data_IF_059269087961
#
_entry.id   IF_059269087961
#
_cell.length_a   1.000
_cell.length_b   1.000
_cell.length_c   1.000
_cell.angle_alpha   90.00
_cell.angle_beta   90.00
_cell.angle_gamma   90.00
#
_symmetry.space_group_name_H-M   'P 1'
#
loop_
_entity.id
_entity.type
_entity.pdbx_description
1 polymer ?
#
# COMPACT_ATOMS: atom_id res chain seq x y z
N UNK A 1 -1.26 1.53 29.29
CA UNK A 1 -1.97 1.29 29.30
C UNK A 1 -2.10 1.18 28.56
N UNK A 2 -2.04 1.08 28.87
CA UNK A 2 -2.44 1.35 28.09
C UNK A 2 -2.54 1.59 27.70
N UNK A 3 -2.50 1.55 27.59
CA UNK A 3 -2.75 1.62 26.80
C UNK A 3 -2.56 2.59 27.00
N UNK A 4 -2.37 2.42 27.02
CA UNK A 4 -2.63 3.12 26.49
C UNK A 4 -2.97 4.03 26.88
N UNK A 5 -1.69 4.27 27.30
CA UNK A 5 -2.53 4.57 27.15
C UNK A 5 -2.57 4.93 26.71
N UNK A 6 -2.26 5.63 27.40
CA UNK A 6 -3.15 5.53 27.14
C UNK A 6 -2.77 6.78 26.70
N UNK A 7 -2.39 6.91 26.97
CA UNK A 7 -2.71 7.97 26.28
C UNK A 7 -3.22 8.18 26.51
N UNK A 8 -2.49 8.60 26.97
CA UNK A 8 -3.10 8.72 26.71
C UNK A 8 -3.36 9.00 26.35
N UNK A 9 -2.97 9.69 26.26
CA UNK A 9 -3.76 10.26 26.57
C UNK A 9 -3.83 10.22 25.60
N UNK A 10 -4.05 10.99 26.07
CA UNK A 10 -4.24 10.92 25.91
C UNK A 10 -4.87 11.44 24.79
N UNK A 11 -4.79 11.88 25.82
CA UNK A 11 -4.54 12.16 24.83
C UNK A 11 -3.87 11.94 23.68
N UNK A 12 -3.40 11.57 23.20
CA UNK A 12 -3.07 11.20 22.00
C UNK A 12 -3.70 10.96 21.23
N UNK A 13 -3.94 10.50 21.04
CA UNK A 13 -4.63 10.34 20.21
C UNK A 13 -4.23 10.38 19.05
N UNK A 14 -4.01 10.68 18.46
CA UNK A 14 -3.24 10.17 17.06
C UNK A 14 -1.64 10.27 16.88
N UNK A 15 -1.23 8.83 16.83
CA UNK A 15 0.73 8.31 16.56
C UNK A 15 0.84 9.43 15.65
N UNK A 16 2.39 9.24 15.89
CA UNK A 16 3.02 9.85 15.15
C UNK A 16 3.17 9.31 13.77
N UNK A 17 2.85 10.12 12.74
CA UNK A 17 3.42 9.25 11.49
C UNK A 17 4.70 8.70 11.22
N UNK A 18 5.88 10.00 11.86
CA UNK A 18 6.70 9.28 11.17
C UNK A 18 7.28 8.47 12.20
N UNK A 19 6.78 8.10 13.26
CA UNK A 19 6.95 7.14 14.59
C UNK A 19 6.69 5.50 13.71
N UNK A 20 5.35 5.63 13.28
CA UNK A 20 4.58 4.47 12.43
C UNK A 20 5.51 4.32 11.31
N UNK A 21 5.83 4.93 10.31
CA UNK A 21 6.43 4.72 9.51
C UNK A 21 7.98 4.14 9.53
N UNK A 22 8.60 4.55 10.83
CA UNK A 22 9.85 4.17 10.90
C UNK A 22 9.65 2.49 11.50
N UNK A 23 8.30 2.26 12.11
CA UNK A 23 8.25 1.01 12.79
C UNK A 23 8.36 0.10 11.34
N UNK A 24 6.93 0.65 10.35
CA UNK A 24 6.99 -0.18 9.63
C UNK A 24 8.39 -0.14 8.48
N UNK A 25 8.64 0.57 8.49
CA UNK A 25 10.24 0.28 7.84
C UNK A 25 11.36 -1.05 8.40
N UNK A 26 11.01 -0.69 9.77
CA UNK A 26 12.15 -2.03 9.95
C UNK A 26 11.76 -3.45 10.22
N UNK A 27 10.22 -3.68 10.20
CA UNK A 27 9.63 -4.85 9.53
C UNK A 27 9.80 -5.12 8.28
N UNK A 28 9.78 -3.70 7.10
CA UNK A 28 9.78 -4.59 6.00
C UNK A 28 11.31 -4.91 5.62
N UNK A 29 12.34 -4.38 6.60
CA UNK A 29 13.85 -4.81 5.71
C UNK A 29 14.44 -5.92 5.94
N UNK A 30 13.79 -6.81 6.99
CA UNK A 30 14.36 -8.55 6.72
C UNK A 30 13.23 -9.04 5.23
N UNK A 31 12.24 -8.24 5.19
CA UNK A 31 11.33 -9.11 4.01
C UNK A 31 12.34 -8.58 2.70
N UNK A 32 12.58 -7.63 2.33
CA UNK A 32 13.01 -7.27 1.26
C UNK A 32 14.50 -7.24 1.33
N UNK A 33 15.48 -8.12 2.62
CA UNK A 33 16.68 -8.29 2.20
C UNK A 33 16.89 -9.85 1.42
N UNK A 34 15.84 -10.45 1.54
CA UNK A 34 15.65 -11.92 0.61
C UNK A 34 16.36 -12.08 -0.46
N UNK A 35 16.88 -13.25 -1.07
CA UNK A 35 17.73 -13.27 -2.29
C UNK A 35 16.43 -12.96 -3.59
N UNK A 36 15.06 -13.23 -2.90
CA UNK A 36 13.98 -12.99 -4.19
C UNK A 36 13.15 -11.94 -3.53
N UNK A 37 13.36 -10.95 -3.20
CA UNK A 37 12.86 -9.67 -2.80
C UNK A 37 11.16 -9.59 -3.74
N UNK A 38 10.20 -9.65 -2.67
CA UNK A 38 9.06 -9.14 -2.96
C UNK A 38 8.83 -7.87 -4.30
N UNK A 39 7.82 -7.81 -4.86
CA UNK A 39 7.80 -6.32 -5.57
C UNK A 39 6.85 -5.88 -4.52
N UNK A 40 7.03 -4.53 -4.77
CA UNK A 40 6.58 -3.15 -3.85
C UNK A 40 5.70 -2.26 -4.59
N UNK A 41 4.33 -2.39 -4.58
CA UNK A 41 3.05 -1.22 -5.07
C UNK A 41 2.05 -0.68 -4.14
N UNK A 42 1.87 0.57 -4.43
CA UNK A 42 1.51 1.18 -3.87
C UNK A 42 -0.01 2.36 -4.04
N UNK A 43 -0.87 1.90 -3.40
CA UNK A 43 -2.37 2.55 -3.73
C UNK A 43 -2.36 3.66 -3.97
N UNK A 44 -2.59 4.86 -5.16
CA UNK A 44 -2.67 6.12 -5.44
C UNK A 44 -4.07 6.41 -4.68
N UNK A 45 -3.69 7.50 -3.28
CA UNK A 45 -2.70 8.23 -3.92
C UNK A 45 -1.46 8.07 -2.38
N UNK A 46 -2.07 7.69 -1.16
CA UNK A 46 -1.23 8.12 0.15
C UNK A 46 -0.29 6.19 -0.06
N UNK A 47 -0.75 5.87 -0.70
CA UNK A 47 0.17 4.42 -0.48
C UNK A 47 1.03 4.07 -1.98
N UNK A 48 1.15 4.98 -2.46
CA UNK A 48 1.78 5.21 -3.79
C UNK A 48 2.86 6.66 -2.87
N UNK A 49 2.37 7.38 -2.21
CA UNK A 49 4.00 7.65 -1.49
C UNK A 49 4.30 6.97 -0.81
N UNK A 50 3.85 6.06 0.40
CA UNK A 50 4.54 5.22 1.40
C UNK A 50 5.45 4.26 0.42
N UNK A 51 5.02 3.35 -0.73
CA UNK A 51 5.65 2.87 -1.45
C UNK A 51 6.72 3.80 -1.89
N UNK A 52 6.78 4.69 -2.29
CA UNK A 52 8.22 5.70 -2.61
C UNK A 52 8.98 5.88 -1.90
N UNK A 53 8.55 6.06 -0.60
CA UNK A 53 9.69 6.39 0.22
C UNK A 53 10.30 5.16 0.72
N UNK A 54 9.57 4.13 1.05
CA UNK A 54 9.87 2.93 1.46
C UNK A 54 11.08 2.43 0.54
N UNK A 55 10.72 2.58 -0.80
CA UNK A 55 11.76 2.43 -1.95
C UNK A 55 13.08 3.16 -2.00
N UNK A 56 13.09 4.19 -1.55
CA UNK A 56 14.20 4.95 -1.42
C UNK A 56 14.80 4.75 -0.27
N UNK A 57 14.07 4.08 1.11
CA UNK A 57 14.65 4.00 2.37
C UNK A 57 15.23 2.97 2.65
N UNK A 58 14.79 1.78 1.77
CA UNK A 58 14.52 0.28 1.65
C UNK A 58 16.28 0.01 0.57
N UNK A 59 16.39 0.73 -0.04
CA UNK A 59 17.20 0.96 -1.05
C UNK A 59 17.40 0.12 -2.37
N UNK A 60 15.97 -0.16 -2.86
CA UNK A 60 15.55 -1.20 -3.51
C UNK A 60 16.03 -0.46 -4.67
N UNK A 61 16.56 -1.78 -5.51
CA UNK A 61 16.74 -1.41 -7.36
C UNK A 61 15.81 -1.69 -8.06
N UNK A 62 14.97 -2.00 -7.64
CA UNK A 62 13.93 -2.54 -8.93
C UNK A 62 12.58 -1.70 -8.53
N UNK A 63 12.13 -1.00 -9.42
CA UNK A 63 11.06 0.26 -9.16
C UNK A 63 9.93 -0.45 -8.67
N UNK A 64 9.35 0.79 -8.05
CA UNK A 64 8.01 0.32 -7.33
C UNK A 64 6.81 -0.03 -8.18
N UNK A 65 6.27 -0.11 -8.09
CA UNK A 65 4.59 0.01 -8.52
C UNK A 65 3.64 0.87 -8.27
N UNK A 66 2.69 1.35 -8.97
CA UNK A 66 1.56 1.98 -8.40
C UNK A 66 -0.01 1.59 -8.88
N UNK A 67 -0.99 1.41 -8.27
CA UNK A 67 -1.58 1.26 -8.71
C UNK A 67 -2.81 2.27 -8.52
N UNK A 68 -4.11 3.03 -9.35
CA UNK A 68 -5.04 3.43 -9.55
C UNK A 68 -6.20 2.86 -9.53
N UNK A 69 -7.21 2.61 -8.60
CA UNK A 69 -8.59 2.38 -7.86
C UNK A 69 -9.66 3.07 -8.21
N UNK A 70 -9.51 4.35 -8.79
CA UNK A 70 -10.31 5.45 -8.81
C UNK A 70 -11.56 4.85 -9.43
N UNK A 71 -11.44 4.40 -10.74
CA UNK A 71 -12.43 3.41 -11.74
C UNK A 71 -12.88 2.94 -11.02
N UNK A 72 -12.91 2.46 -9.79
CA UNK A 72 -13.52 1.60 -9.16
C UNK A 72 -14.92 2.17 -8.60
N UNK A 73 -14.50 3.75 -8.39
CA UNK A 73 -15.80 4.51 -7.70
C UNK A 73 -16.86 4.54 -8.37
N UNK A 74 -17.91 4.77 -7.61
CA UNK A 74 -19.62 5.03 -8.26
C UNK A 74 -19.57 6.51 -8.91
N UNK A 75 -19.01 7.19 -9.08
CA UNK A 75 -18.71 8.69 -9.73
C UNK A 75 -18.32 8.08 -11.13
N UNK A 76 -17.53 7.17 -10.87
CA UNK A 76 -16.92 6.97 -12.56
C UNK A 76 -17.91 6.28 -13.60
N UNK A 77 -19.25 5.14 -12.59
CA UNK A 77 -20.05 4.79 -13.70
C UNK A 77 -20.93 5.94 -13.84
N UNK A 78 -21.53 6.62 -13.13
CA UNK A 78 -22.13 7.76 -13.25
C UNK A 78 -22.09 9.24 -14.41
N UNK A 79 -20.90 9.00 -14.82
CA UNK A 79 -19.99 10.29 -16.12
C UNK A 79 -20.48 9.15 -17.05
N UNK A 80 -20.42 7.97 -17.18
CA UNK A 80 -20.03 7.08 -17.96
C UNK A 80 -19.05 7.30 -18.99
N UNK A 81 -18.06 8.20 -18.93
CA UNK A 81 -17.26 8.38 -19.39
C UNK A 81 -15.98 8.92 -19.05
N UNK A 82 -14.66 7.90 -19.24
CA UNK A 82 -13.49 7.93 -18.70
C UNK A 82 -12.67 9.19 -18.96
N UNK A 83 -12.77 10.07 -18.04
CA UNK A 83 -12.04 11.27 -18.11
C UNK A 83 -10.28 11.17 -17.90
N UNK A 84 -9.94 10.53 -17.25
CA UNK A 84 -8.92 10.50 -15.95
C UNK A 84 -8.10 9.22 -17.15
N UNK A 85 -6.98 9.42 -17.46
CA UNK A 85 -6.14 8.35 -17.94
C UNK A 85 -6.10 7.40 -16.87
N UNK A 86 -5.76 6.13 -17.14
CA UNK A 86 -5.64 5.09 -15.29
C UNK A 86 -3.84 4.79 -15.61
N UNK A 87 -3.45 5.90 -14.04
CA UNK A 87 -2.47 5.30 -13.85
C UNK A 87 -1.97 4.62 -13.19
N UNK A 88 -2.36 3.20 -13.12
CA UNK A 88 -1.46 1.99 -12.91
C UNK A 88 -0.22 1.70 -13.30
N UNK A 89 1.09 1.87 -12.93
CA UNK A 89 2.21 1.34 -13.64
C UNK A 89 2.78 0.17 -12.38
N UNK A 90 2.64 -1.10 -13.52
CA UNK A 90 3.46 -2.07 -12.46
C UNK A 90 4.63 -2.28 -13.61
N UNK A 91 5.61 -2.03 -13.33
CA UNK A 91 6.78 -1.95 -14.62
C UNK A 91 7.94 -3.13 -14.18
N UNK A 92 7.38 -4.25 -13.78
CA UNK A 92 7.75 -5.79 -13.26
C UNK A 92 6.62 -6.55 -13.73
N UNK A 93 7.15 -7.87 -13.89
CA UNK A 93 6.26 -9.13 -14.04
C UNK A 93 5.91 -9.46 -12.72
N UNK A 94 4.68 -9.37 -12.31
CA UNK A 94 4.02 -9.95 -10.86
C UNK A 94 3.83 -11.75 -10.58
N UNK A 95 3.72 -12.34 -12.00
CA UNK A 95 3.63 -13.73 -11.76
C UNK A 95 4.81 -14.55 -11.01
N UNK A 96 3.66 -14.70 -9.91
CA UNK A 96 4.60 -15.86 -8.97
C UNK A 96 5.35 -15.18 -8.02
N UNK A 97 4.99 -13.85 -7.61
CA UNK A 97 5.80 -13.22 -7.26
C UNK A 97 4.92 -12.72 -5.38
N UNK A 98 5.74 -12.60 -4.71
CA UNK A 98 5.26 -12.12 -3.60
C UNK A 98 4.85 -10.31 -3.68
N UNK A 99 3.74 -10.18 -3.37
CA UNK A 99 3.46 -8.58 -3.90
C UNK A 99 3.43 -8.20 -2.04
N UNK A 100 4.04 -7.04 -1.88
CA UNK A 100 4.23 -6.35 -0.43
C UNK A 100 2.78 -4.80 -1.49
N UNK A 101 1.53 -4.93 -0.93
CA UNK A 101 1.12 -3.81 -1.59
C UNK A 101 0.84 -2.94 -0.07
N UNK A 102 0.80 -1.21 -0.51
CA UNK A 102 1.02 -0.30 0.23
C UNK A 102 -0.18 0.44 0.13
N UNK A 103 -0.31 1.06 1.22
CA UNK A 103 -1.67 1.78 1.90
C UNK A 103 -1.69 2.56 2.69
N UNK A 104 -1.56 3.94 2.82
CA UNK A 104 -1.30 5.17 4.24
C UNK A 104 -2.56 4.61 5.08
N UNK A 105 -3.43 4.60 4.58
CA UNK A 105 -4.79 4.57 6.16
C UNK A 105 -5.42 3.26 5.45
N UNK A 106 -5.88 2.66 6.35
CA UNK A 106 -6.66 1.40 6.04
C UNK A 106 -8.00 1.70 6.70
N UNK A 107 -9.40 2.49 6.10
CA UNK A 107 -10.02 2.69 6.61
C UNK A 107 -11.57 1.28 6.41
N UNK A 108 -11.48 0.51 5.25
CA UNK A 108 -12.31 -0.70 4.99
C UNK A 108 -11.51 -1.69 4.04
N UNK A 109 -11.82 -2.71 3.77
CA UNK A 109 -11.32 -3.88 2.95
C UNK A 109 -11.69 -3.54 1.49
N UNK A 110 -12.73 -2.28 1.11
CA UNK A 110 -13.01 -2.13 -0.53
C UNK A 110 -12.12 -1.91 -1.39
N UNK A 111 -10.87 -0.50 -0.82
CA UNK A 111 -9.56 -0.61 -1.40
C UNK A 111 -8.85 -1.50 -1.94
N UNK A 112 -8.37 -2.62 -0.83
CA UNK A 112 -7.43 -3.85 -0.95
C UNK A 112 -8.43 -4.91 -1.64
N UNK A 113 -9.56 -4.61 -1.58
CA UNK A 113 -10.52 -5.69 -3.03
C UNK A 113 -10.36 -5.22 -4.12
N UNK A 114 -10.35 -3.57 -4.14
CA UNK A 114 -10.23 -3.15 -5.78
C UNK A 114 -8.62 -3.44 -6.04
N UNK A 115 -7.96 -2.98 -5.10
CA UNK A 115 -6.38 -2.95 -5.57
C UNK A 115 -5.69 -4.75 -5.57
N UNK A 116 -6.95 -6.05 -5.46
CA UNK A 116 -6.59 -7.16 -5.58
C UNK A 116 -7.00 -7.18 -6.94
N UNK A 117 -8.10 -6.73 -7.29
CA UNK A 117 -8.77 -6.89 -8.53
C UNK A 117 -7.74 -6.36 -9.63
N UNK A 118 -7.82 -5.43 -9.25
CA UNK A 118 -6.21 -4.26 -10.50
C UNK A 118 -5.03 -5.66 -10.65
N UNK A 119 -4.29 -5.76 -9.47
CA UNK A 119 -2.83 -6.42 -9.90
C UNK A 119 -3.41 -7.94 -10.48
N UNK A 120 -4.48 -8.61 -10.19
CA UNK A 120 -4.53 -10.02 -11.03
C UNK A 120 -5.08 -9.36 -12.42
N UNK A 121 -5.39 -8.23 -13.10
CA UNK A 121 -5.01 -8.39 -14.64
C UNK A 121 -3.65 -7.87 -14.88
N UNK A 122 -2.61 -7.93 -14.17
CA UNK A 122 -1.52 -7.46 -14.64
C UNK A 122 -0.87 -8.98 -14.23
N UNK A 123 -0.90 -10.26 -13.75
CA UNK A 123 -0.78 -11.43 -13.74
C UNK A 123 -1.21 -11.84 -12.36
N UNK A 124 -0.45 -13.66 -12.27
CA UNK A 124 -1.10 -14.33 -10.69
C UNK A 124 0.13 -14.19 -9.61
N UNK A 125 0.23 -13.22 -8.57
CA UNK A 125 1.07 -13.41 -8.01
C UNK A 125 0.85 -14.22 -6.81
N UNK A 126 1.72 -14.65 -6.34
CA UNK A 126 1.84 -16.09 -5.13
C UNK A 126 1.34 -15.69 -4.08
N UNK A 127 1.21 -13.94 -3.52
CA UNK A 127 0.56 -13.54 -2.52
C UNK A 127 1.27 -12.15 -2.76
N UNK A 128 -0.53 -11.94 -2.06
CA UNK A 128 -0.32 -10.21 -1.75
C UNK A 128 -0.07 -10.25 -0.31
N UNK A 129 0.68 -9.24 0.27
CA UNK A 129 0.92 -9.35 1.92
C UNK A 129 0.72 -7.18 1.69
N UNK A 130 -0.02 -7.10 2.73
CA UNK A 130 -0.64 -5.20 3.09
C UNK A 130 0.53 -4.91 4.02
N UNK A 131 0.83 -3.47 3.79
CA UNK A 131 1.39 -3.04 4.49
C UNK A 131 0.89 -1.63 4.89
N UNK A 132 0.71 -1.05 5.82
CA UNK A 132 -0.20 0.09 6.03
C UNK A 132 0.03 0.74 7.29
N UNK A 133 0.25 1.99 6.84
CA UNK A 133 0.82 3.12 7.91
C UNK A 133 -0.20 3.06 8.82
N UNK A 134 -1.19 3.43 8.88
CA UNK A 134 -2.39 3.31 10.16
C UNK A 134 -3.76 2.65 9.80
N UNK A 135 -3.97 1.63 10.83
CA UNK A 135 -5.47 0.61 10.54
C UNK A 135 -6.30 1.65 11.43
N UNK A 136 -7.48 2.14 10.75
CA UNK A 136 -8.34 2.97 11.55
C UNK A 136 -9.38 1.50 11.67
N UNK A 137 -9.21 0.32 11.82
CA UNK A 137 -9.93 -0.81 12.29
C UNK A 137 -11.44 -1.00 11.70
N UNK A 138 -11.64 -0.19 10.26
CA UNK A 138 -12.92 0.25 10.06
C UNK A 138 -13.25 -1.03 9.08
#
# INVERSE_FOLDING_TARGET
>A
MTHQPAFTTPTTPIPDAEHLYIQLLNQLRPVFAQSAPPALIGIHRGGAWLAERLHRDLGLNEPFGTLDISFYRDDYATTGIRTNVKTTQIPFDIENRVVVLCDDILNSGRSVRAALNEIFEFGSSASVQLAVLYDRGG
#
